data_IF_380453690192
#
_entry.id   IF_380453690192
#
_cell.length_a   1.000
_cell.length_b   1.000
_cell.length_c   1.000
_cell.angle_alpha   90.00
_cell.angle_beta   90.00
_cell.angle_gamma   90.00
#
_symmetry.space_group_name_H-M   'P 1'
#
loop_
_entity.id
_entity.type
_entity.pdbx_description
1 polymer ?
#
# COMPACT_ATOMS: atom_id res chain seq x y z
N UNK A 1 -9.95 -9.70 -2.49
CA UNK A 1 -9.40 -8.50 -3.29
C UNK A 1 -10.59 -8.13 -3.70
N UNK A 2 -11.93 -6.84 -3.61
CA UNK A 2 -13.29 -6.45 -3.94
C UNK A 2 -13.20 -6.04 -5.65
N UNK A 3 -13.12 -6.93 -6.35
CA UNK A 3 -13.28 -6.49 -7.90
C UNK A 3 -13.95 -5.73 -8.41
N UNK A 4 -15.20 -5.57 -8.22
CA UNK A 4 -16.60 -5.40 -8.30
C UNK A 4 -15.80 -3.80 -8.90
N UNK A 5 -15.79 -3.46 -9.96
CA UNK A 5 -15.33 -1.74 -10.49
C UNK A 5 -14.13 -2.00 -10.96
N UNK A 6 -13.32 -3.19 -11.02
CA UNK A 6 -12.04 -2.77 -11.93
C UNK A 6 -12.16 -3.78 -13.11
N UNK A 7 -11.73 -3.55 -14.34
CA UNK A 7 -11.81 -4.29 -15.62
C UNK A 7 -10.74 -5.18 -15.80
N UNK A 8 -9.74 -4.79 -15.37
CA UNK A 8 -8.46 -5.56 -15.04
C UNK A 8 -7.94 -6.56 -14.45
N UNK A 9 -7.88 -7.68 -15.10
CA UNK A 9 -7.52 -9.04 -14.02
C UNK A 9 -5.93 -8.97 -13.38
N UNK A 10 -4.87 -8.37 -14.04
CA UNK A 10 -3.93 -8.40 -13.78
C UNK A 10 -3.60 -6.54 -13.60
N UNK A 11 -2.71 -6.14 -12.20
CA UNK A 11 -1.77 -5.12 -12.05
C UNK A 11 -1.10 -5.33 -11.60
N UNK A 12 0.29 -4.38 -11.80
CA UNK A 12 1.75 -4.47 -12.13
C UNK A 12 2.12 -3.02 -11.83
N UNK A 13 3.19 -2.93 -11.23
CA UNK A 13 3.62 -1.57 -11.08
C UNK A 13 4.99 -2.17 -9.87
N UNK A 14 5.72 -1.18 -9.76
CA UNK A 14 6.98 -0.60 -8.90
C UNK A 14 6.71 -1.04 -7.59
N UNK A 15 7.35 -1.77 -6.11
CA UNK A 15 6.67 -1.68 -4.94
C UNK A 15 7.48 -0.97 -4.67
N UNK A 16 6.07 -0.27 -3.19
CA UNK A 16 6.64 0.78 -2.78
C UNK A 16 5.99 0.37 -1.49
N UNK A 17 7.53 -0.20 -0.44
CA UNK A 17 7.10 -0.72 0.73
C UNK A 17 6.74 -0.11 2.00
N UNK A 18 6.03 -0.18 2.91
CA UNK A 18 5.91 0.70 4.42
C UNK A 18 5.51 -0.41 5.16
N UNK A 19 6.07 -0.07 6.60
CA UNK A 19 5.67 -0.77 7.97
C UNK A 19 4.33 -0.64 8.46
N UNK A 20 3.79 1.08 8.38
CA UNK A 20 2.78 0.99 8.94
C UNK A 20 2.09 2.01 7.54
N UNK A 21 0.22 2.45 8.61
CA UNK A 21 -0.04 3.36 7.62
C UNK A 21 0.68 4.35 7.60
N UNK A 22 0.93 4.95 8.57
CA UNK A 22 1.30 6.64 8.63
C UNK A 22 2.42 6.79 7.38
N UNK A 23 3.66 5.77 7.60
CA UNK A 23 4.43 6.26 6.40
C UNK A 23 4.15 6.06 4.97
N UNK A 24 2.80 5.34 4.99
CA UNK A 24 2.51 5.36 3.63
C UNK A 24 1.57 6.79 3.41
N UNK A 25 0.30 6.82 4.17
CA UNK A 25 0.36 8.40 4.12
C UNK A 25 1.14 9.17 3.99
N UNK A 26 2.18 9.81 4.64
CA UNK A 26 3.08 10.97 4.63
C UNK A 26 4.29 10.56 2.95
N UNK A 27 3.78 9.40 2.69
CA UNK A 27 4.58 9.28 1.22
C UNK A 27 3.37 9.75 0.31
N UNK A 28 2.31 9.52 0.22
CA UNK A 28 1.04 10.04 -0.50
C UNK A 28 1.07 11.83 -0.39
N UNK A 29 1.25 12.30 0.85
CA UNK A 29 1.23 13.70 0.91
C UNK A 29 2.20 14.73 0.37
N UNK A 30 3.46 13.72 0.45
CA UNK A 30 4.62 14.42 -0.18
C UNK A 30 5.01 14.02 -1.80
N UNK A 31 3.69 13.40 -2.36
CA UNK A 31 4.07 12.65 -3.55
C UNK A 31 4.92 11.92 -3.86
N UNK A 32 5.57 11.40 -2.78
CA UNK A 32 6.20 10.30 -2.79
C UNK A 32 5.77 9.13 -3.64
N UNK A 33 4.52 8.61 -4.22
CA UNK A 33 3.43 7.13 -4.28
C UNK A 33 2.92 8.37 -5.95
N UNK A 34 3.37 7.61 -6.92
CA UNK A 34 3.31 7.81 -8.39
C UNK A 34 2.36 6.86 -8.80
N UNK A 35 1.34 6.82 -10.32
CA UNK A 35 0.70 6.17 -10.73
C UNK A 35 1.60 5.10 -11.19
N UNK A 36 0.87 3.67 -10.68
CA UNK A 36 0.96 2.48 -11.42
C UNK A 36 2.58 2.18 -10.09
N UNK A 37 2.14 2.36 -9.36
CA UNK A 37 3.30 2.25 -7.91
C UNK A 37 2.03 0.92 -7.13
N UNK A 38 2.53 -0.20 -6.73
CA UNK A 38 1.94 -1.28 -5.68
C UNK A 38 2.57 -0.65 -4.33
N UNK A 39 1.78 -0.36 -3.64
CA UNK A 39 1.77 0.52 -2.43
C UNK A 39 1.34 -1.32 -1.48
N UNK A 40 2.80 -1.34 -0.44
CA UNK A 40 2.02 -2.86 0.11
C UNK A 40 2.74 -1.74 1.82
N UNK A 41 1.48 -2.71 2.36
CA UNK A 41 1.93 -1.72 4.04
C UNK A 41 1.80 -3.22 5.06
N UNK A 42 2.76 -3.00 4.96
CA UNK A 42 3.34 -4.79 5.80
C UNK A 42 3.50 -4.39 7.38
N UNK A 43 3.46 -5.57 8.12
CA UNK A 43 3.25 -5.62 9.61
C UNK A 43 2.03 -4.90 10.20
N UNK A 44 1.07 -4.92 9.33
CA UNK A 44 -0.59 -4.43 10.03
C UNK A 44 -1.61 -5.54 10.22
N UNK A 45 -1.10 -6.77 10.53
CA UNK A 45 -1.51 -8.02 10.40
C UNK A 45 -1.86 -8.56 12.03
N UNK A 46 -2.80 -9.45 12.57
CA UNK A 46 -3.04 -9.87 13.71
C UNK A 46 -2.14 -9.30 15.19
N UNK A 47 -0.69 -9.69 14.84
CA UNK A 47 0.12 -9.85 15.63
C UNK A 47 1.52 -8.77 15.28
N UNK A 48 1.43 -8.15 14.06
CA UNK A 48 2.21 -6.60 13.67
C UNK A 48 1.59 -5.56 14.03
N UNK A 49 0.45 -5.18 14.66
CA UNK A 49 -0.26 -3.94 15.25
C UNK A 49 -0.24 -3.74 16.63
N UNK A 50 0.34 -4.52 17.65
CA UNK A 50 1.14 -4.23 18.77
C UNK A 50 2.61 -4.20 18.80
N UNK A 51 2.40 -3.20 19.36
CA UNK A 51 4.53 -2.82 19.32
C UNK A 51 4.78 -1.55 17.96
N UNK A 52 3.99 -0.77 18.17
CA UNK A 52 4.95 0.49 17.98
C UNK A 52 4.19 1.80 18.98
#
# INVERSE_FOLDING_TARGET
MKSAGFDADVFEGTARVFEREQGALDALDKGGIKAGDVVVIRYEGPKGGRDA
#
